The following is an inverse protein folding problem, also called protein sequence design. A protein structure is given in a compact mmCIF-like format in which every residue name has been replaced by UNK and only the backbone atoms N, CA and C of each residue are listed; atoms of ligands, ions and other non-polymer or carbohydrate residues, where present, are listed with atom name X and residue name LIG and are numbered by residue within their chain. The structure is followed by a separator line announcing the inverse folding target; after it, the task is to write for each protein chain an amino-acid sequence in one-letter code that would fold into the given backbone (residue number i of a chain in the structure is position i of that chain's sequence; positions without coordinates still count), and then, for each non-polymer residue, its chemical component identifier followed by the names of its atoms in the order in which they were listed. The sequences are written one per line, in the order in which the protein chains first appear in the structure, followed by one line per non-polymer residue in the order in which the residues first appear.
data_IF_850854117829
#
_entry.id   IF_850854117829
#
_cell.length_a   1.000
_cell.length_b   1.000
_cell.length_c   1.000
_cell.angle_alpha   90.00
_cell.angle_beta   90.00
_cell.angle_gamma   90.00
#
_symmetry.space_group_name_H-M   'P 1'
#
loop_
_entity.id
_entity.type
_entity.pdbx_description
1 polymer ?
#
# COMPACT_ATOMS: atom_id res chain seq x y z
N UNK A 1 -4.64 10.35 -17.05
CA UNK A 1 -4.85 9.35 -16.73
C UNK A 1 -3.84 8.34 -18.66
N UNK A 2 -3.63 7.41 -18.56
CA UNK A 2 -2.50 6.88 -19.54
C UNK A 2 -3.60 6.69 -20.72
N UNK A 3 -4.62 6.44 -20.27
CA UNK A 3 -6.10 5.95 -20.74
C UNK A 3 -6.56 6.98 -22.56
N UNK A 4 -6.97 8.59 -21.60
CA UNK A 4 -6.81 9.78 -22.09
C UNK A 4 -6.15 10.30 -22.59
N UNK A 5 -4.74 9.46 -22.68
CA UNK A 5 -3.77 10.52 -23.56
C UNK A 5 -3.82 10.59 -25.36
N UNK A 6 -3.90 11.15 -26.24
CA UNK A 6 -3.46 11.25 -27.42
C UNK A 6 -2.35 10.34 -27.88
N UNK A 7 -2.35 9.67 -28.91
CA UNK A 7 -1.70 8.70 -29.20
C UNK A 7 -0.03 9.26 -29.77
N UNK A 8 -0.06 10.41 -30.44
CA UNK A 8 0.88 11.15 -30.74
C UNK A 8 0.93 11.81 -29.89
N UNK A 9 0.81 12.04 -28.16
CA UNK A 9 1.45 13.11 -27.52
C UNK A 9 2.05 11.95 -26.70
N UNK A 10 1.81 10.32 -26.46
CA UNK A 10 2.30 9.50 -25.66
C UNK A 10 3.32 9.68 -25.14
N UNK A 11 4.47 9.41 -26.11
CA UNK A 11 6.09 9.50 -25.84
C UNK A 11 6.51 10.91 -25.25
N UNK A 12 5.79 11.96 -25.61
CA UNK A 12 6.22 13.07 -25.00
C UNK A 12 5.72 13.53 -23.62
N UNK A 13 4.46 12.76 -23.31
CA UNK A 13 3.99 12.89 -22.07
C UNK A 13 4.66 12.19 -21.05
N UNK A 14 4.77 10.82 -21.06
CA UNK A 14 5.45 9.79 -20.88
C UNK A 14 7.25 10.29 -20.52
N UNK A 15 7.50 10.93 -21.30
CA UNK A 15 8.92 11.77 -20.57
C UNK A 15 8.70 12.76 -19.64
N UNK A 16 7.68 13.65 -20.18
CA UNK A 16 7.53 14.65 -18.89
C UNK A 16 7.19 13.97 -17.45
N UNK A 17 6.18 13.12 -17.96
CA UNK A 17 5.95 12.21 -16.35
C UNK A 17 7.06 11.43 -15.48
N UNK A 18 8.07 11.54 -16.39
CA UNK A 18 9.32 10.33 -15.65
C UNK A 18 10.09 10.94 -14.52
N UNK A 19 10.05 12.44 -14.53
CA UNK A 19 10.62 13.10 -13.38
C UNK A 19 9.79 13.26 -12.31
N UNK A 20 8.49 12.31 -12.06
CA UNK A 20 7.42 12.74 -11.16
C UNK A 20 7.69 10.36 -10.48
N UNK A 21 8.07 10.16 -11.43
CA UNK A 21 8.05 8.59 -11.21
C UNK A 21 9.05 8.29 -9.84
N UNK A 22 8.70 6.77 -9.28
CA UNK A 22 8.99 6.27 -8.24
C UNK A 22 9.33 4.91 -8.65
N UNK A 23 10.17 4.34 -7.99
CA UNK A 23 10.53 2.65 -8.84
C UNK A 23 9.54 2.09 -7.93
N UNK A 24 9.45 2.41 -6.71
CA UNK A 24 8.41 1.55 -5.98
C UNK A 24 7.00 1.84 -5.14
N UNK A 25 6.89 3.30 -5.69
CA UNK A 25 5.71 3.29 -5.09
C UNK A 25 4.93 4.18 -6.72
N UNK A 26 4.15 4.38 -6.62
CA UNK A 26 3.27 5.36 -7.87
C UNK A 26 2.62 6.42 -6.86
N UNK A 27 2.32 5.88 -5.59
CA UNK A 27 1.75 7.09 -4.52
C UNK A 27 2.98 8.02 -4.14
N UNK A 28 4.21 7.71 -4.13
CA UNK A 28 5.52 8.85 -4.05
C UNK A 28 5.77 9.42 -5.42
N UNK A 29 5.12 8.66 -6.80
CA UNK A 29 5.03 9.45 -7.86
C UNK A 29 3.68 10.68 -8.11
N UNK A 30 2.35 10.48 -7.53
CA UNK A 30 1.52 10.93 -7.10
C UNK A 30 2.06 12.60 -5.95
N UNK A 31 2.54 12.33 -5.20
CA UNK A 31 3.42 13.08 -4.14
C UNK A 31 4.02 14.17 -4.54
N UNK A 32 5.51 13.45 -5.50
CA UNK A 32 6.37 14.58 -6.64
C UNK A 32 5.33 15.36 -7.26
N UNK A 33 4.28 14.64 -7.99
CA UNK A 33 3.93 15.81 -8.84
C UNK A 33 3.11 16.93 -7.82
N UNK A 34 2.63 16.73 -6.60
CA UNK A 34 1.55 17.77 -5.37
C UNK A 34 2.15 18.55 -5.65
N UNK A 35 4.05 18.93 -5.00
CA UNK A 35 5.08 19.05 -4.58
C UNK A 35 5.65 19.71 -6.15
N UNK A 36 5.42 19.29 -7.17
CA UNK A 36 6.31 20.56 -8.31
C UNK A 36 5.00 21.39 -8.20
N UNK A 37 3.47 21.38 -8.23
CA UNK A 37 2.37 21.96 -8.69
C UNK A 37 1.99 22.66 -7.36
N UNK A 38 2.39 22.42 -6.13
CA UNK A 38 2.52 23.14 -5.30
C UNK A 38 3.55 24.49 -5.06
N UNK A 39 4.36 24.33 -5.80
CA UNK A 39 5.59 25.12 -5.79
C UNK A 39 5.29 26.19 -6.90
N UNK A 40 4.70 25.63 -8.29
CA UNK A 40 4.75 26.73 -9.05
C UNK A 40 3.21 27.15 -9.11
N UNK A 41 2.15 26.58 -8.29
CA UNK A 41 1.30 27.75 -8.06
C UNK A 41 1.52 28.80 -6.97
N UNK A 42 2.79 28.30 -6.10
CA UNK A 42 3.22 29.83 -5.03
C UNK A 42 3.49 30.86 -6.05
N UNK A 43 4.33 30.36 -7.17
CA UNK A 43 5.21 31.59 -7.98
C UNK A 43 4.56 31.87 -9.03
N UNK A 44 3.40 31.27 -9.51
CA UNK A 44 3.29 31.21 -10.92
C UNK A 44 1.52 31.84 -10.56
N UNK A 45 1.61 32.85 -11.50
CA UNK A 45 -0.23 33.69 -12.16
C UNK A 45 -1.09 32.55 -12.76
N UNK A 46 -1.82 32.70 -12.85
CA UNK A 46 -3.25 31.34 -13.28
C UNK A 46 -2.43 30.83 -14.83
N UNK A 47 -2.63 32.17 -15.28
CA UNK A 47 -1.98 31.94 -17.05
C UNK A 47 -0.86 31.07 -17.07
N UNK A 48 0.09 31.23 -15.72
CA UNK A 48 1.55 30.86 -16.43
C UNK A 48 1.12 29.47 -15.79
N UNK A 49 0.39 28.83 -14.78
CA UNK A 49 0.12 27.99 -14.12
C UNK A 49 -0.54 27.19 -15.22
N UNK A 50 -1.54 27.64 -15.97
CA UNK A 50 -1.79 26.65 -17.10
C UNK A 50 -0.94 26.36 -18.16
N UNK A 51 -0.31 27.10 -18.86
CA UNK A 51 0.80 26.70 -19.48
C UNK A 51 1.95 26.10 -19.15
N UNK A 52 2.13 26.09 -17.48
CA UNK A 52 3.11 24.79 -17.04
C UNK A 52 1.92 23.48 -17.10
N UNK A 53 0.97 23.63 -16.84
CA UNK A 53 -0.15 22.52 -16.84
C UNK A 53 -0.03 21.66 -17.83
N UNK A 54 0.26 22.14 -18.96
CA UNK A 54 0.14 21.92 -20.77
C UNK A 54 1.37 21.32 -21.00
N UNK A 55 2.30 21.95 -20.64
CA UNK A 55 3.96 21.69 -21.22
C UNK A 55 4.17 20.35 -20.39
N UNK A 56 3.52 19.96 -19.35
CA UNK A 56 3.79 18.90 -18.62
C UNK A 56 2.83 17.66 -19.01
N UNK A 57 1.60 17.87 -20.24
CA UNK A 57 0.79 17.20 -20.19
C UNK A 57 -0.37 16.44 -19.23
N UNK A 58 -0.48 17.93 -18.45
CA UNK A 58 -1.18 17.92 -17.16
C UNK A 58 -2.81 18.46 -17.47
N UNK A 59 -4.07 18.12 -16.71
CA UNK A 59 -5.17 18.96 -16.89
C UNK A 59 -5.69 19.45 -16.00
N UNK A 60 -5.57 20.54 -16.42
CA UNK A 60 -5.63 22.31 -15.21
C UNK A 60 -6.50 22.37 -14.66
N UNK A 61 -7.65 21.91 -15.14
CA UNK A 61 -8.67 21.82 -14.34
C UNK A 61 -8.57 21.02 -13.27
N UNK A 62 -8.16 19.21 -13.68
CA UNK A 62 -8.44 18.60 -12.32
C UNK A 62 -6.80 18.57 -11.28
N UNK A 63 -5.83 19.69 -11.92
CA UNK A 63 -5.40 19.88 -10.88
C UNK A 63 -5.97 20.93 -9.90
N UNK A 64 -7.01 22.22 -10.32
CA UNK A 64 -7.63 22.88 -9.63
C UNK A 64 -8.39 22.14 -8.69
N UNK A 65 -9.19 21.35 -9.31
CA UNK A 65 -9.50 20.45 -8.16
C UNK A 65 -9.17 19.74 -7.26
N UNK A 66 -8.12 19.58 -7.50
CA UNK A 66 -7.27 18.39 -6.34
C UNK A 66 -6.95 19.56 -5.57
N UNK A 67 -6.31 20.55 -6.04
CA UNK A 67 -6.05 21.93 -4.95
C UNK A 67 -6.67 22.28 -3.74
N UNK A 68 -8.32 22.00 -4.20
CA UNK A 68 -9.89 22.18 -3.73
C UNK A 68 -9.80 21.69 -2.66
N UNK A 69 -9.78 20.54 -2.98
CA UNK A 69 -9.68 18.93 -2.29
C UNK A 69 -8.92 19.18 -1.38
N UNK A 70 -7.29 19.07 -1.69
CA UNK A 70 -6.66 19.53 -0.60
C UNK A 70 -7.13 20.53 0.29
N UNK A 71 -7.59 21.58 0.11
CA UNK A 71 -7.69 23.00 0.82
C UNK A 71 -8.90 22.26 2.10
N UNK A 72 -10.02 21.41 1.36
CA UNK A 72 -10.93 21.22 2.16
C UNK A 72 -10.74 20.26 3.54
N UNK A 73 -9.96 19.04 2.61
CA UNK A 73 -9.33 18.23 3.75
C UNK A 73 -8.59 18.66 4.80
N UNK A 74 -7.99 19.81 4.12
CA UNK A 74 -7.08 20.78 5.29
C UNK A 74 -7.86 21.10 6.44
N UNK A 75 -8.69 21.96 5.60
CA UNK A 75 -10.14 22.18 6.98
C UNK A 75 -10.51 21.23 7.87
N UNK A 76 -10.82 19.96 7.24
CA UNK A 76 -11.42 19.25 8.45
C UNK A 76 -10.30 18.70 9.28
N UNK A 77 -8.94 18.61 8.98
CA UNK A 77 -7.98 18.22 10.03
C UNK A 77 -7.65 18.96 11.09
N UNK A 78 -8.21 20.36 10.80
CA UNK A 78 -7.69 21.81 11.77
C UNK A 78 -9.25 21.49 12.62
N UNK A 79 -10.52 21.46 11.86
CA UNK A 79 -11.54 21.08 12.78
C UNK A 79 -11.51 19.88 13.96
N UNK A 80 -11.05 18.63 13.16
CA UNK A 80 -10.86 18.11 14.02
C UNK A 80 -9.49 17.76 15.05
N UNK A 81 -9.05 19.23 15.02
CA UNK A 81 -7.56 19.21 16.01
C UNK A 81 -6.24 18.45 15.80
N UNK A 82 -6.34 17.75 14.93
CA UNK A 82 -5.55 17.14 14.15
C UNK A 82 -4.25 17.94 13.34
N UNK A 83 -2.99 17.44 14.25
CA UNK A 83 -1.75 18.42 13.72
C UNK A 83 -1.01 18.21 12.84
N UNK A 84 -0.67 18.76 11.46
CA UNK A 84 -0.09 18.22 10.30
C UNK A 84 1.36 18.48 10.98
N UNK A 85 2.24 17.17 10.32
CA UNK A 85 3.73 17.03 10.47
C UNK A 85 4.44 18.14 9.88
N UNK A 86 5.51 19.04 10.43
CA UNK A 86 6.53 19.83 9.66
C UNK A 86 7.18 18.89 8.95
N UNK A 87 8.09 18.05 9.01
CA UNK A 87 9.01 17.28 8.68
C UNK A 87 8.04 16.22 7.81
N UNK A 88 8.52 15.87 6.54
CA UNK A 88 8.06 14.95 5.27
C UNK A 88 8.02 13.65 5.84
N UNK A 89 7.05 12.89 5.85
CA UNK A 89 7.26 11.63 6.63
C UNK A 89 8.08 10.34 5.59
N UNK A 90 8.50 9.57 5.82
CA UNK A 90 9.32 8.51 5.21
C UNK A 90 8.28 7.22 4.52
N UNK A 91 8.95 7.19 3.33
CA UNK A 91 8.16 5.92 2.82
C UNK A 91 7.32 4.93 3.40
N UNK A 92 7.59 4.50 4.56
CA UNK A 92 6.99 3.37 5.22
C UNK A 92 6.20 3.95 5.85
N UNK A 93 6.11 5.20 6.74
CA UNK A 93 5.26 5.81 7.42
C UNK A 93 4.04 6.08 6.35
N UNK A 94 4.32 6.54 5.20
CA UNK A 94 3.35 6.99 4.17
C UNK A 94 2.42 5.62 3.98
N UNK A 95 3.07 4.48 3.56
CA UNK A 95 2.36 3.61 2.78
C UNK A 95 1.99 2.72 4.26
N UNK A 96 2.28 2.94 5.30
CA UNK A 96 1.42 2.35 6.32
C UNK A 96 -0.03 2.90 6.77
N UNK A 97 0.23 4.28 6.53
CA UNK A 97 -0.91 5.10 6.83
C UNK A 97 -2.16 4.49 5.47
N UNK A 98 -1.85 4.43 4.45
CA UNK A 98 -2.49 4.07 3.05
C UNK A 98 -2.44 2.78 3.49
N UNK A 99 -1.83 1.56 4.28
CA UNK A 99 -2.57 0.59 4.76
C UNK A 99 -3.75 1.03 5.53
N UNK A 100 -3.61 1.41 6.39
CA UNK A 100 -5.04 1.51 7.46
C UNK A 100 -6.48 2.03 6.75
N UNK A 101 -6.39 2.81 5.53
CA UNK A 101 -7.72 3.05 4.91
C UNK A 101 -7.98 1.63 3.82
N UNK A 102 -7.20 1.04 3.10
CA UNK A 102 -7.03 -0.03 2.03
C UNK A 102 -6.88 -1.13 2.58
N UNK A 103 -7.39 -1.88 3.35
CA UNK A 103 -7.26 -3.34 4.01
C UNK A 103 -7.24 -4.27 3.00
N UNK A 104 -8.39 -4.14 1.72
CA UNK A 104 -8.99 -4.98 0.90
C UNK A 104 -8.22 -5.30 -0.53
N UNK A 105 -6.82 -4.02 -0.48
CA UNK A 105 -6.11 -3.77 -1.83
C UNK A 105 -4.89 -4.51 -1.47
N UNK A 106 -4.89 -5.08 -1.22
CA UNK A 106 -3.08 -5.76 -0.65
C UNK A 106 -3.08 -6.95 -1.23
N UNK A 107 -2.18 -7.07 -1.97
CA UNK A 107 -1.92 -8.47 -2.49
C UNK A 107 -0.45 -9.33 -2.38
N UNK A 108 -0.53 -10.45 -2.42
CA UNK A 108 0.66 -11.33 -2.43
C UNK A 108 0.95 -12.14 -3.56
N UNK A 109 2.11 -11.82 -4.48
CA UNK A 109 2.43 -12.16 -5.95
C UNK A 109 2.53 -13.68 -5.67
N UNK A 110 1.55 -14.03 -6.46
CA UNK A 110 1.85 -15.47 -6.78
C UNK A 110 2.03 -16.33 -8.20
N UNK A 111 1.71 -16.85 -8.92
CA UNK A 111 1.61 -17.83 -9.87
C UNK A 111 1.74 -16.95 -10.71
N UNK A 112 2.31 -17.01 -12.02
CA UNK A 112 2.26 -16.23 -13.29
C UNK A 112 1.41 -14.83 -13.39
N UNK A 113 2.21 -13.86 -12.34
CA UNK A 113 1.93 -12.55 -12.16
C UNK A 113 0.63 -12.22 -11.62
N UNK A 114 0.41 -13.27 -10.76
CA UNK A 114 -1.39 -13.11 -10.03
C UNK A 114 -0.55 -12.54 -8.65
N UNK A 115 -1.61 -11.65 -8.45
CA UNK A 115 -1.43 -11.38 -7.08
C UNK A 115 -2.77 -11.88 -6.41
N UNK A 116 -2.34 -12.85 -5.21
CA UNK A 116 -3.92 -13.01 -4.32
C UNK A 116 -4.25 -11.96 -3.21
N UNK A 117 -5.22 -11.41 -3.44
CA UNK A 117 -5.35 -10.47 -1.99
C UNK A 117 -6.76 -11.13 -1.33
N UNK A 118 -7.35 -10.49 -0.07
CA UNK A 118 -8.24 -10.43 0.80
C UNK A 118 -9.50 -11.48 -0.07
N UNK A 119 -10.27 -11.79 0.75
CA UNK A 119 -11.16 -12.86 0.29
C UNK A 119 -11.22 -13.47 -0.98
N UNK A 120 -10.18 -14.24 -1.52
CA UNK A 120 -9.66 -15.09 -2.09
C UNK A 120 -9.82 -14.46 -3.83
N UNK A 121 -9.34 -12.99 -3.29
CA UNK A 121 -9.50 -12.02 -5.25
C UNK A 121 -8.35 -12.34 -6.06
N UNK A 122 -8.48 -12.45 -7.07
CA UNK A 122 -7.06 -12.50 -7.87
C UNK A 122 -7.11 -11.35 -8.68
N UNK A 123 -6.09 -10.19 -8.50
CA UNK A 123 -5.53 -9.03 -9.72
C UNK A 123 -4.39 -9.30 -10.00
N UNK A 124 -4.09 -8.10 -11.13
CA UNK A 124 -3.22 -7.78 -11.95
C UNK A 124 -2.32 -6.60 -12.01
N UNK A 125 -1.42 -6.51 -11.24
CA UNK A 125 -0.82 -5.34 -12.02
C UNK A 125 -1.46 -4.40 -13.30
N UNK A 126 -1.60 -3.19 -13.60
CA UNK A 126 -2.03 -2.65 -14.86
C UNK A 126 -0.59 -2.76 -15.81
N UNK A 127 -0.79 -3.24 -16.97
CA UNK A 127 0.69 -3.20 -17.87
C UNK A 127 1.13 -1.84 -18.00
N UNK A 128 0.46 -0.57 -17.59
CA UNK A 128 1.16 0.65 -17.59
C UNK A 128 1.20 0.95 -16.53
N UNK A 129 1.48 0.18 -15.20
CA UNK A 129 2.00 0.71 -13.95
C UNK A 129 3.75 0.33 -14.08
N UNK A 130 4.27 1.40 -13.47
CA UNK A 130 6.04 0.83 -13.35
C UNK A 130 6.73 0.30 -12.59
N UNK A 131 5.60 -0.74 -11.44
CA UNK A 131 6.14 -2.01 -11.10
C UNK A 131 5.86 -3.27 -11.97
N UNK A 132 4.97 -2.77 -12.89
CA UNK A 132 4.84 -3.76 -13.91
C UNK A 132 5.99 -4.96 -14.25
N UNK A 133 7.76 -3.93 -14.41
CA UNK A 133 8.48 -4.81 -15.22
C UNK A 133 9.08 -4.98 -14.11
N UNK A 134 9.23 -4.69 -12.68
CA UNK A 134 9.75 -5.59 -11.28
C UNK A 134 8.45 -5.64 -10.36
N UNK A 135 7.78 -6.64 -10.54
CA UNK A 135 6.40 -6.68 -9.48
C UNK A 135 6.90 -7.19 -8.10
N UNK A 136 6.76 -6.33 -7.24
CA UNK A 136 6.89 -6.57 -5.65
C UNK A 136 6.42 -7.63 -5.37
N UNK A 137 7.17 -8.59 -4.21
CA UNK A 137 6.45 -9.96 -3.67
C UNK A 137 5.31 -9.19 -2.99
N UNK A 138 4.70 -7.89 -2.51
CA UNK A 138 3.63 -7.65 -1.91
C UNK A 138 3.28 -6.39 -2.47
N UNK A 139 2.02 -6.13 -2.48
CA UNK A 139 1.47 -4.48 -3.20
C UNK A 139 0.82 -4.36 -2.22
N UNK A 140 0.60 -3.26 -2.12
CA UNK A 140 -0.58 -2.24 -2.46
C UNK A 140 -1.24 -1.04 -3.25
N UNK A 141 -2.20 -1.41 -3.44
CA UNK A 141 -3.08 -0.36 -4.74
C UNK A 141 -4.18 0.14 -4.47
N UNK A 142 -4.53 1.99 -4.74
CA UNK A 142 -4.96 2.63 -4.45
C UNK A 142 -6.49 2.24 -5.51
N UNK A 143 -6.52 1.33 -6.40
CA UNK A 143 -7.76 1.19 -6.71
C UNK A 143 -7.62 -0.59 -7.55
N UNK A 144 -8.68 -1.53 -7.92
CA UNK A 144 -8.85 -2.75 -8.42
C UNK A 144 -10.11 -2.39 -9.16
N UNK A 145 -9.76 -2.29 -10.66
CA UNK A 145 -10.62 -2.25 -11.50
C UNK A 145 -11.02 -3.43 -11.91
N UNK A 146 -11.88 -3.73 -11.61
CA UNK A 146 -12.87 -5.10 -12.35
C UNK A 146 -12.95 -4.74 -13.90
N UNK A 147 -13.17 -5.63 -14.69
CA UNK A 147 -12.89 -5.75 -16.10
C UNK A 147 -12.86 -6.81 -16.68
N UNK A 148 -12.43 -7.46 -17.45
CA UNK A 148 -12.46 -9.05 -17.77
C UNK A 148 -11.25 -9.71 -17.19
N UNK A 149 -10.52 -9.10 -16.72
CA UNK A 149 -9.08 -8.95 -15.51
C UNK A 149 -9.58 -8.07 -14.66
N UNK A 150 -9.29 -8.04 -13.59
CA UNK A 150 -9.20 -7.14 -12.18
C UNK A 150 -7.52 -6.87 -12.64
N UNK A 151 -7.47 -5.37 -12.70
CA UNK A 151 -6.04 -4.82 -12.79
C UNK A 151 -6.05 -3.83 -11.29
N UNK A 152 -5.31 -3.73 -10.97
CA UNK A 152 -4.65 -2.80 -9.97
C UNK A 152 -3.76 -1.39 -10.43
N UNK A 153 -4.23 -0.63 -10.07
CA UNK A 153 -3.93 1.09 -10.35
C UNK A 153 -3.84 1.58 -9.09
N UNK A 154 -2.28 2.01 -9.51
CA UNK A 154 -1.95 3.35 -8.44
C UNK A 154 -1.25 2.12 -7.83
N UNK A 155 0.26 1.59 -7.61
CA UNK A 155 0.85 0.16 -6.83
C UNK A 155 2.03 0.93 -5.88
N UNK A 156 2.08 0.17 -5.42
CA UNK A 156 3.22 0.39 -4.38
C UNK A 156 4.17 -0.69 -3.82
N UNK A 157 5.02 -1.26 -3.63
CA UNK A 157 5.76 -2.44 -3.20
C UNK A 157 5.75 -2.30 -1.46
N UNK A 158 4.93 -3.23 -0.90
CA UNK A 158 4.82 -3.22 0.60
C UNK A 158 5.49 -4.24 1.27
N UNK A 159 5.95 -4.39 2.79
CA UNK A 159 5.85 -5.48 3.84
C UNK A 159 4.69 -5.88 4.26
N UNK A 160 5.22 -7.24 4.20
CA UNK A 160 3.29 -8.22 5.42
C UNK A 160 4.23 -7.68 6.88
N UNK A 161 4.64 -7.00 7.44
CA UNK A 161 4.73 -6.79 9.18
C UNK A 161 4.29 -5.65 8.87
N UNK A 162 4.03 -4.41 8.05
CA UNK A 162 3.29 -3.43 7.77
C UNK A 162 1.69 -3.47 7.84
N UNK A 163 1.57 -4.31 7.05
CA UNK A 163 -0.07 -4.95 7.21
C UNK A 163 -0.50 -5.24 8.94
N UNK A 164 0.37 -6.17 9.56
CA UNK A 164 0.43 -6.86 10.58
C UNK A 164 0.37 -5.85 11.41
N UNK A 165 1.19 -5.09 11.88
CA UNK A 165 0.81 -3.64 12.18
C UNK A 165 -0.31 -2.74 12.90
N UNK A 166 -0.50 -2.44 10.95
CA UNK A 166 -1.41 -1.82 11.21
C UNK A 166 -3.11 -2.10 10.92
N UNK A 167 -3.07 -3.12 11.03
CA UNK A 167 -4.87 -3.65 11.30
C UNK A 167 -4.89 -4.99 11.91
N UNK A 168 -4.38 -4.77 13.35
CA UNK A 168 -4.33 -5.90 14.39
C UNK A 168 -5.54 -6.50 14.61
N UNK A 169 -6.73 -5.62 14.48
CA UNK A 169 -8.03 -5.84 14.25
C UNK A 169 -8.98 -6.41 13.57
N UNK A 170 -7.92 -6.50 12.17
CA UNK A 170 -8.59 -7.50 10.94
C UNK A 170 -8.41 -8.71 11.12
N UNK A 171 -7.12 -8.82 11.20
CA UNK A 171 -6.37 -10.25 11.86
C UNK A 171 -7.25 -11.54 12.08
N UNK A 172 -6.78 -12.71 11.73
CA UNK A 172 -7.34 -13.98 11.70
C UNK A 172 -5.93 -14.75 12.17
N UNK A 173 -5.42 -15.23 13.91
CA UNK A 173 -4.38 -15.84 13.94
C UNK A 173 -5.18 -17.21 14.35
N UNK A 174 -4.26 -18.61 14.21
CA UNK A 174 -4.35 -19.60 14.21
C UNK A 174 -3.36 -20.30 14.65
N UNK A 175 -2.72 -20.88 15.47
CA UNK A 175 -1.72 -22.21 16.18
C UNK A 175 -1.68 -23.48 15.69
N UNK A 176 -0.72 -23.93 15.37
CA UNK A 176 -0.64 -25.03 15.03
C UNK A 176 0.94 -25.91 15.47
N UNK A 177 0.96 -27.27 15.40
CA UNK A 177 1.92 -28.15 16.07
C UNK A 177 2.65 -27.34 17.34
N UNK A 178 1.66 -27.54 18.46
CA UNK A 178 2.39 -26.86 19.95
C UNK A 178 3.19 -28.12 20.41
N UNK A 179 4.18 -27.48 20.62
CA UNK A 179 5.29 -28.62 21.01
C UNK A 179 5.89 -28.47 22.07
N UNK A 180 6.80 -29.22 23.13
CA UNK A 180 8.05 -28.33 23.94
C UNK A 180 9.08 -28.58 23.37
N UNK A 181 9.91 -27.46 23.63
CA UNK A 181 11.14 -26.92 22.91
C UNK A 181 12.24 -27.00 24.60
N UNK A 182 13.10 -27.82 24.61
CA UNK A 182 14.36 -27.74 25.18
C UNK A 182 14.84 -26.72 25.23
N UNK A 183 15.76 -26.21 23.83
CA UNK A 183 16.46 -25.36 23.48
C UNK A 183 15.51 -23.45 24.20
N UNK A 184 14.33 -23.66 24.14
CA UNK A 184 13.81 -22.14 24.70
C UNK A 184 13.37 -22.55 26.00
N UNK A 185 12.81 -23.65 26.86
CA UNK A 185 12.42 -24.02 27.99
C UNK A 185 11.17 -24.02 28.06
N UNK A 186 10.51 -24.06 26.94
CA UNK A 186 8.79 -23.45 26.95
C UNK A 186 7.96 -24.10 25.77
N UNK A 187 6.70 -24.16 25.81
CA UNK A 187 6.25 -24.86 24.49
C UNK A 187 6.07 -23.77 23.49
N UNK A 188 6.27 -23.98 22.56
CA UNK A 188 6.40 -23.59 21.43
C UNK A 188 4.85 -23.88 19.96
N UNK A 189 4.45 -22.60 19.74
CA UNK A 189 4.02 -23.58 18.35
C UNK A 189 4.28 -22.47 17.36
N UNK A 190 3.71 -22.88 15.96
CA UNK A 190 3.91 -22.08 14.55
C UNK A 190 2.28 -21.13 14.71
N UNK A 191 2.55 -19.82 14.37
CA UNK A 191 1.27 -18.72 14.84
C UNK A 191 0.93 -18.99 13.01
N UNK A 192 -0.37 -18.76 12.44
CA UNK A 192 -0.47 -18.36 11.15
C UNK A 192 -1.14 -17.64 11.27
N UNK A 193 -0.96 -15.98 10.82
CA UNK A 193 -1.82 -14.64 10.57
C UNK A 193 -2.05 -14.63 9.16
N UNK A 194 -3.37 -14.27 9.12
CA UNK A 194 -4.35 -14.10 7.59
C UNK A 194 -5.12 -12.45 8.14
N UNK A 195 -5.06 -12.40 6.99
CA UNK A 195 -5.80 -10.57 6.47
C UNK A 195 -7.19 -11.13 5.50
N UNK A 196 -8.50 -11.77 6.02
CA UNK A 196 -9.29 -12.00 5.38
C UNK A 196 -8.79 -13.15 4.19
N UNK A 197 -8.29 -13.88 5.14
CA UNK A 197 -7.75 -15.36 4.48
C UNK A 197 -6.62 -15.27 3.51
N UNK A 198 -6.15 -14.10 3.62
CA UNK A 198 -4.66 -13.81 2.37
C UNK A 198 -3.84 -14.11 3.42
N UNK A 199 -3.13 -15.05 3.89
CA UNK A 199 -1.70 -15.49 4.45
C UNK A 199 -0.47 -14.43 4.72
N UNK A 200 -0.42 -14.07 5.46
CA UNK A 200 0.35 -12.62 5.58
C UNK A 200 1.82 -13.38 6.28
N UNK A 201 1.63 -14.72 7.29
CA UNK A 201 2.60 -14.73 7.74
C UNK A 201 2.16 -16.64 8.08
N UNK A 202 3.04 -17.41 7.23
CA UNK A 202 2.44 -19.03 7.38
C UNK A 202 2.71 -19.46 8.18
N UNK A 203 3.99 -18.91 8.85
CA UNK A 203 4.83 -19.48 10.54
C UNK A 203 5.24 -18.63 10.95
N UNK A 204 5.27 -18.19 11.92
CA UNK A 204 5.70 -17.75 13.14
C UNK A 204 5.73 -18.10 14.29
N UNK A 205 6.95 -18.66 14.86
CA UNK A 205 7.04 -19.18 16.44
C UNK A 205 6.54 -18.30 17.61
N UNK A 206 5.70 -19.01 18.44
CA UNK A 206 5.26 -17.95 19.44
C UNK A 206 5.31 -18.68 20.69
N UNK A 207 5.03 -17.94 21.77
CA UNK A 207 5.20 -18.88 23.19
C UNK A 207 3.66 -19.36 23.38
N UNK A 208 3.60 -20.50 23.03
CA UNK A 208 2.20 -21.27 23.34
C UNK A 208 1.52 -21.17 24.65
N UNK A 209 2.18 -21.32 25.65
CA UNK A 209 2.16 -20.67 27.34
C UNK A 209 1.49 -19.89 27.30
N UNK A 210 1.47 -18.55 26.68
CA UNK A 210 0.68 -17.42 27.32
C UNK A 210 -0.86 -17.53 26.07
N UNK A 211 -0.95 -17.96 25.65
CA UNK A 211 -2.08 -18.54 24.30
C UNK A 211 -2.86 -19.77 25.38
N UNK A 212 -2.54 -20.28 25.30
CA UNK A 212 -2.99 -21.78 25.84
C UNK A 212 -2.42 -22.32 26.77
N UNK A 213 -2.36 -21.84 28.38
CA UNK A 213 -1.46 -22.21 29.39
C UNK A 213 -1.99 -23.80 29.90
N UNK A 214 -3.23 -24.39 29.78
CA UNK A 214 -3.58 -25.67 30.18
C UNK A 214 -3.30 -26.22 29.18
N UNK A 215 -3.39 -26.40 27.84
CA UNK A 215 -2.53 -27.40 26.80
C UNK A 215 -1.29 -27.11 26.76
N UNK A 216 -0.32 -26.13 26.69
CA UNK A 216 0.84 -25.99 27.22
C UNK A 216 1.03 -26.93 28.67
N UNK A 217 0.57 -26.91 29.62
CA UNK A 217 1.24 -27.61 30.86
C UNK A 217 1.22 -28.89 30.06
N UNK A 218 -0.32 -29.16 29.98
CA UNK A 218 0.04 -30.86 29.50
C UNK A 218 0.71 -31.47 28.30
N UNK A 219 0.88 -30.36 27.48
CA UNK A 219 2.55 -30.85 26.99
C UNK A 219 3.60 -30.99 27.18
N UNK A 220 3.93 -29.86 28.34
CA UNK A 220 5.10 -29.98 29.32
C UNK A 220 5.40 -31.09 29.82
N UNK A 221 4.31 -31.42 30.34
CA UNK A 221 3.98 -32.66 31.38
C UNK A 221 4.46 -34.20 30.65
N UNK A 222 3.72 -34.60 29.22
CA UNK A 222 4.12 -35.37 28.69
C UNK A 222 5.03 -35.50 27.54
N UNK A 223 6.09 -33.90 27.28
CA UNK A 223 7.22 -34.36 26.34
C UNK A 223 8.21 -33.75 26.95
N UNK A 224 8.31 -32.90 28.55
CA UNK A 224 9.56 -32.10 29.28
C UNK A 224 10.00 -33.31 30.50
#
# INVERSE_FOLDING_TARGET
DPRERPADARGAADAAHAQFADAKSEFIGILKLWQAYREAHEDMTQSQLRKWADKHFLGFLRLREWWELHRQLKLQCDELGWQQNDEPCGFAELHRALIAGLPTQIGNRGEKGLYDGPRGRKFQLFPGSRLASKPPPWVLSANLLDTEKVWAITNAGIEPDWVIAELPHLLARRHHDPHWSRAQGHVLASEQISLFGLVLAPKKPVHYGRIAPMEAHDLFVRQG
#
